data_IF_867885750965
#
_entry.id   IF_867885750965
#
_cell.length_a   1.000
_cell.length_b   1.000
_cell.length_c   1.000
_cell.angle_alpha   90.00
_cell.angle_beta   90.00
_cell.angle_gamma   90.00
#
_symmetry.space_group_name_H-M   'P 1'
#
loop_
_entity.id
_entity.type
_entity.pdbx_description
1 polymer ?
#
# COMPACT_ATOMS: atom_id res chain seq x y z
N UNK A 1 48.29 -46.54 -4.54
CA UNK A 1 49.41 -45.99 -5.46
C UNK A 1 48.95 -45.50 -6.89
N UNK A 2 48.68 -43.67 -6.75
CA UNK A 2 49.45 -43.10 -6.57
C UNK A 2 48.77 -41.69 -6.69
N UNK A 3 49.55 -40.95 -5.67
CA UNK A 3 49.32 -39.43 -5.58
C UNK A 3 49.40 -38.65 -6.36
N UNK A 4 48.62 -37.63 -6.18
CA UNK A 4 49.38 -35.96 -7.06
C UNK A 4 48.19 -34.81 -5.67
N UNK A 5 49.33 -34.34 -4.93
CA UNK A 5 48.70 -33.17 -4.18
C UNK A 5 49.51 -31.96 -5.06
N UNK A 6 48.58 -31.02 -4.36
CA UNK A 6 49.58 -29.86 -4.05
C UNK A 6 48.76 -27.99 -5.12
N UNK A 7 48.95 -26.94 -4.33
CA UNK A 7 49.16 -25.71 -4.70
C UNK A 7 47.83 -24.87 -5.28
N UNK A 8 47.20 -24.57 -4.29
CA UNK A 8 46.58 -23.00 -4.69
C UNK A 8 47.41 -21.90 -4.78
N UNK A 9 47.35 -20.90 -5.67
CA UNK A 9 47.64 -19.19 -5.17
C UNK A 9 46.46 -18.36 -5.54
N UNK A 10 46.27 -17.98 -3.93
CA UNK A 10 46.52 -16.29 -3.43
C UNK A 10 45.36 -15.26 -4.52
N UNK A 11 44.53 -14.88 -3.18
CA UNK A 11 43.74 -13.97 -3.80
C UNK A 11 44.85 -12.51 -4.12
N UNK A 12 44.09 -11.43 -4.56
CA UNK A 12 44.24 -9.99 -3.97
C UNK A 12 42.81 -9.35 -3.98
N UNK A 13 42.22 -9.25 -2.09
CA UNK A 13 40.88 -8.43 -2.09
C UNK A 13 41.43 -7.03 -2.59
N UNK A 14 40.55 -6.97 -3.14
CA UNK A 14 40.23 -5.46 -3.25
C UNK A 14 38.82 -4.46 -2.06
N UNK A 15 40.01 -3.98 -1.74
CA UNK A 15 39.26 -2.95 -0.75
C UNK A 15 38.93 -1.75 -1.06
N UNK A 16 37.73 -1.18 -1.01
CA UNK A 16 36.93 -0.76 -1.33
C UNK A 16 36.65 0.50 -0.10
N UNK A 17 37.10 1.98 -0.34
CA UNK A 17 37.42 2.74 0.52
C UNK A 17 36.04 3.53 0.62
N UNK A 18 35.35 2.90 1.75
CA UNK A 18 34.04 3.73 2.53
C UNK A 18 34.87 5.27 2.83
N UNK A 19 34.44 6.23 1.70
CA UNK A 19 34.38 7.73 2.55
C UNK A 19 33.26 8.09 3.75
N UNK A 20 33.80 7.83 5.13
CA UNK A 20 32.43 8.13 6.31
C UNK A 20 32.55 9.70 5.93
N UNK A 21 31.33 9.83 6.19
CA UNK A 21 30.88 11.58 6.38
C UNK A 21 30.27 11.23 7.67
N UNK A 22 30.52 11.79 8.71
CA UNK A 22 29.74 12.47 9.73
C UNK A 22 31.08 12.88 10.86
N UNK A 23 30.81 13.31 12.04
CA UNK A 23 29.46 14.13 12.15
C UNK A 23 29.76 15.79 12.36
N UNK A 24 28.95 16.81 12.44
CA UNK A 24 28.63 18.01 12.51
C UNK A 24 26.95 18.69 12.96
N UNK A 25 27.16 18.58 14.51
CA UNK A 25 26.04 19.14 14.80
C UNK A 25 26.54 20.79 15.57
N UNK A 26 26.65 21.43 15.20
CA UNK A 26 26.75 22.91 15.81
C UNK A 26 25.52 23.73 15.78
N UNK A 27 24.56 23.84 17.00
CA UNK A 27 24.11 24.69 17.50
C UNK A 27 23.82 24.44 18.75
N UNK A 28 24.34 25.56 19.47
CA UNK A 28 24.74 26.00 20.58
C UNK A 28 23.71 27.20 20.75
N UNK A 29 23.30 27.13 21.96
CA UNK A 29 22.51 28.24 22.67
C UNK A 29 20.93 28.09 23.35
N UNK A 30 21.69 27.71 24.44
CA UNK A 30 20.48 27.58 26.11
C UNK A 30 19.55 28.93 26.36
N UNK A 31 18.53 28.66 27.14
CA UNK A 31 17.39 30.01 26.95
C UNK A 31 18.09 31.49 27.47
N UNK A 32 16.57 31.96 27.61
CA UNK A 32 15.74 32.19 28.31
C UNK A 32 15.02 33.93 27.66
N UNK A 33 14.24 33.97 28.34
CA UNK A 33 12.56 35.10 27.21
C UNK A 33 12.51 36.84 28.08
N UNK A 34 12.29 37.36 27.55
CA UNK A 34 11.59 38.50 27.98
C UNK A 34 10.18 38.60 27.51
N UNK A 35 9.38 38.64 28.36
CA UNK A 35 7.92 39.10 28.14
C UNK A 35 7.21 40.53 27.63
N UNK A 36 6.48 40.90 27.24
CA UNK A 36 5.23 41.57 27.83
C UNK A 36 3.96 41.72 27.04
N UNK A 37 3.27 41.87 27.86
CA UNK A 37 1.52 42.37 28.00
C UNK A 37 1.44 42.87 26.76
N UNK A 38 0.01 41.92 26.26
CA UNK A 38 -0.89 42.67 25.18
C UNK A 38 -2.47 42.67 25.47
N UNK A 39 -3.07 43.09 26.01
CA UNK A 39 -4.56 42.90 26.37
C UNK A 39 -5.34 43.47 25.36
N UNK A 40 -6.17 43.11 24.74
CA UNK A 40 -7.25 43.32 23.61
C UNK A 40 -8.47 42.57 23.42
N UNK A 41 -9.22 42.49 23.70
CA UNK A 41 -10.80 41.93 23.00
C UNK A 41 -10.97 40.74 22.97
N UNK A 42 -11.70 39.85 23.62
CA UNK A 42 -12.46 38.94 23.14
C UNK A 42 -13.64 39.21 22.01
N UNK A 43 -13.51 38.61 20.88
CA UNK A 43 -14.52 39.05 19.90
C UNK A 43 -14.95 37.25 20.05
N UNK A 44 -15.79 37.03 20.29
CA UNK A 44 -16.97 35.84 20.19
C UNK A 44 -16.93 35.28 18.57
N UNK A 45 -15.65 33.95 18.89
CA UNK A 45 -15.80 32.92 18.07
C UNK A 45 -17.32 32.19 18.15
N UNK A 46 -18.46 31.98 17.16
CA UNK A 46 -18.99 31.18 17.18
C UNK A 46 -18.63 29.77 16.82
N UNK A 47 -18.44 29.60 18.11
CA UNK A 47 -18.17 27.97 17.96
C UNK A 47 -18.96 27.06 16.96
N UNK A 48 -18.74 27.38 15.59
CA UNK A 48 -18.97 26.08 14.46
C UNK A 48 -18.90 25.30 15.42
N UNK A 49 -19.79 23.72 15.84
CA UNK A 49 -19.89 22.66 16.31
C UNK A 49 -18.93 21.70 15.34
N UNK A 50 -18.09 20.71 15.60
CA UNK A 50 -17.76 20.10 14.49
C UNK A 50 -18.20 19.49 14.29
N UNK A 51 -18.18 19.56 13.05
CA UNK A 51 -18.84 18.15 11.52
C UNK A 51 -18.81 17.14 12.07
N UNK A 52 -18.70 16.22 12.99
CA UNK A 52 -18.59 14.68 13.17
C UNK A 52 -18.61 14.13 11.35
N UNK A 53 -17.24 13.82 10.90
CA UNK A 53 -16.89 13.08 10.08
C UNK A 53 -17.57 11.92 10.25
N UNK A 54 -18.20 11.20 9.73
CA UNK A 54 -18.90 9.83 9.93
C UNK A 54 -17.44 9.25 10.17
N UNK A 55 -18.00 7.65 11.18
CA UNK A 55 -16.85 7.04 11.35
C UNK A 55 -16.81 6.18 9.95
N UNK A 56 -16.00 5.69 9.02
CA UNK A 56 -16.10 5.00 8.01
C UNK A 56 -16.70 3.41 8.46
N UNK A 57 -17.34 3.12 8.15
CA UNK A 57 -18.09 1.74 8.06
C UNK A 57 -17.33 0.61 7.62
N UNK A 58 -17.05 -0.24 8.57
CA UNK A 58 -15.75 -1.36 8.17
C UNK A 58 -16.67 -2.81 8.05
N UNK A 59 -15.66 -3.68 7.34
CA UNK A 59 -16.39 -4.75 7.14
C UNK A 59 -15.17 -6.01 7.40
N UNK A 60 -15.71 -7.36 8.30
CA UNK A 60 -14.92 -8.17 8.61
C UNK A 60 -14.49 -9.13 7.25
N UNK A 61 -15.41 -9.10 6.04
CA UNK A 61 -15.05 -9.67 4.55
C UNK A 61 -15.06 -9.49 3.46
N UNK A 62 -14.19 -9.30 2.41
CA UNK A 62 -14.41 -8.82 1.71
C UNK A 62 -16.29 -8.92 0.98
N UNK A 63 -16.79 -7.93 0.54
CA UNK A 63 -18.58 -8.24 -0.03
C UNK A 63 -18.66 -9.47 -0.70
N UNK A 64 -19.38 -9.97 -1.03
CA UNK A 64 -19.65 -10.97 -2.33
C UNK A 64 -19.71 -10.42 -3.46
N UNK A 65 -19.69 -9.11 -3.84
CA UNK A 65 -20.37 -8.58 -4.97
C UNK A 65 -19.09 -8.62 -5.39
N UNK A 66 -17.45 -8.12 -4.95
CA UNK A 66 -16.22 -7.93 -5.11
C UNK A 66 -15.49 -9.31 -5.48
N UNK A 67 -16.24 -10.41 -5.13
CA UNK A 67 -15.85 -11.41 -4.91
C UNK A 67 -15.24 -12.37 -6.37
N UNK A 68 -13.99 -13.44 -6.45
CA UNK A 68 -14.11 -13.81 -7.82
C UNK A 68 -12.92 -13.67 -8.63
N UNK A 69 -12.85 -14.23 -9.89
CA UNK A 69 -11.57 -13.89 -10.55
C UNK A 69 -12.05 -12.41 -11.54
N UNK A 70 -10.97 -11.67 -11.73
CA UNK A 70 -11.07 -10.19 -12.66
C UNK A 70 -9.72 -10.20 -13.70
N UNK A 71 -9.46 -9.63 -14.94
CA UNK A 71 -8.62 -9.35 -15.56
C UNK A 71 -9.02 -8.33 -16.31
N UNK A 72 -7.97 -7.73 -17.12
CA UNK A 72 -7.84 -6.79 -18.04
C UNK A 72 -8.54 -7.20 -19.39
N UNK A 73 -8.18 -8.73 -19.47
CA UNK A 73 -8.45 -9.28 -20.81
C UNK A 73 -10.02 -9.35 -20.81
N UNK A 74 -10.28 -10.51 -21.88
CA UNK A 74 -11.39 -10.73 -22.32
C UNK A 74 -12.45 -11.65 -20.99
N UNK A 75 -13.69 -11.40 -21.54
CA UNK A 75 -14.52 -12.24 -19.88
C UNK A 75 -14.03 -13.59 -20.22
N UNK A 76 -13.51 -14.38 -20.42
CA UNK A 76 -13.44 -15.97 -20.16
C UNK A 76 -12.38 -16.28 -19.36
N UNK A 77 -10.89 -15.27 -19.10
CA UNK A 77 -9.93 -15.84 -18.50
C UNK A 77 -9.56 -16.76 -18.22
N UNK A 78 -9.27 -17.60 -19.82
CA UNK A 78 -8.87 -18.67 -20.23
C UNK A 78 -7.57 -18.90 -20.09
N UNK A 79 -6.61 -17.71 -20.25
CA UNK A 79 -5.46 -18.12 -20.08
C UNK A 79 -4.68 -17.10 -19.54
N UNK A 80 -3.42 -17.34 -18.76
CA UNK A 80 -2.94 -17.18 -17.89
C UNK A 80 -2.87 -15.57 -18.54
N UNK A 81 -3.11 -14.46 -17.31
CA UNK A 81 -2.41 -12.89 -17.42
C UNK A 81 -2.09 -12.68 -16.47
N UNK A 82 -1.27 -11.37 -17.06
CA UNK A 82 -0.26 -10.72 -16.28
C UNK A 82 -1.32 -9.74 -15.16
N UNK A 83 -2.48 -9.51 -15.98
CA UNK A 83 -3.71 -8.65 -14.79
C UNK A 83 -4.67 -9.26 -14.11
N UNK A 84 -4.81 -10.83 -14.06
CA UNK A 84 -5.31 -11.49 -13.70
C UNK A 84 -5.64 -10.97 -11.75
N UNK A 85 -6.34 -10.74 -11.60
CA UNK A 85 -6.66 -10.39 -10.07
C UNK A 85 -7.54 -11.32 -9.14
N UNK A 86 -7.39 -12.43 -8.36
CA UNK A 86 -8.67 -12.81 -7.67
C UNK A 86 -8.53 -12.19 -5.82
N UNK A 87 -9.84 -11.95 -6.19
CA UNK A 87 -11.02 -11.32 -4.74
C UNK A 87 -11.50 -12.60 -4.00
N UNK A 88 -10.80 -13.02 -2.71
CA UNK A 88 -10.92 -13.86 -2.04
C UNK A 88 -11.67 -13.35 -0.56
N UNK A 89 -12.74 -13.68 0.41
CA UNK A 89 -13.13 -12.72 1.21
C UNK A 89 -12.29 -12.46 2.15
N UNK A 90 -10.86 -12.87 2.44
CA UNK A 90 -9.88 -12.02 3.19
C UNK A 90 -8.48 -12.36 2.87
N UNK A 91 -8.32 -12.36 1.45
CA UNK A 91 -7.04 -12.02 0.67
C UNK A 91 -6.99 -11.97 -1.08
N UNK A 92 -6.68 -10.98 -1.29
CA UNK A 92 -6.27 -10.87 -2.77
C UNK A 92 -4.91 -11.54 -3.52
N UNK A 93 -5.07 -11.97 -4.90
CA UNK A 93 -3.94 -12.40 -5.16
C UNK A 93 -3.81 -11.55 -6.53
N UNK A 94 -2.82 -10.91 -6.41
CA UNK A 94 -2.05 -10.80 -7.88
C UNK A 94 -0.76 -10.98 -8.77
N UNK A 95 -0.82 -11.36 -9.88
CA UNK A 95 0.54 -12.10 -10.24
C UNK A 95 1.40 -13.34 -9.47
N UNK A 96 2.83 -12.78 -8.87
CA UNK A 96 3.04 -13.36 -7.91
C UNK A 96 3.08 -13.53 -6.50
N UNK A 97 1.75 -12.27 -5.86
CA UNK A 97 1.94 -11.74 -4.99
C UNK A 97 0.74 -12.00 -4.70
N UNK A 98 0.69 -11.87 -2.91
CA UNK A 98 -0.76 -12.23 -2.33
C UNK A 98 -0.96 -11.18 -0.87
N UNK A 99 -1.95 -10.66 -0.59
CA UNK A 99 -2.52 -10.11 0.18
C UNK A 99 -2.82 -10.50 1.12
N UNK A 100 -2.96 -10.15 2.66
CA UNK A 100 -3.77 -10.78 3.68
C UNK A 100 -5.05 -9.48 3.67
N UNK A 101 -5.99 -9.63 3.97
CA UNK A 101 -6.94 -8.48 4.36
C UNK A 101 -6.74 -8.02 5.69
N UNK A 102 -6.30 -6.80 6.16
CA UNK A 102 -6.30 -6.43 7.17
C UNK A 102 -6.93 -5.56 7.99
N UNK A 103 -7.81 -4.17 6.93
CA UNK A 103 -9.00 -3.82 6.99
C UNK A 103 -9.48 -3.54 5.83
N UNK A 104 -10.89 -3.61 5.95
CA UNK A 104 -12.03 -3.00 4.85
C UNK A 104 -12.75 -2.12 5.45
N UNK A 105 -12.51 -0.67 4.25
CA UNK A 105 -13.93 0.49 4.69
C UNK A 105 -14.53 0.51 3.12
N UNK A 106 -15.59 0.88 4.20
CA UNK A 106 -17.27 0.43 2.96
C UNK A 106 -17.79 1.86 2.94
N UNK A 107 -17.19 2.34 1.57
CA UNK A 107 -17.55 4.03 1.08
C UNK A 107 -19.37 3.76 0.63
N UNK A 108 -19.77 2.61 0.20
CA UNK A 108 -20.92 1.77 -0.34
C UNK A 108 -20.85 0.50 -1.04
N UNK A 109 -22.40 -0.09 -1.45
CA UNK A 109 -22.30 -0.85 -1.70
C UNK A 109 -21.21 -1.80 -2.63
N UNK A 110 -20.97 -0.22 -3.74
CA UNK A 110 -20.26 -0.77 -4.73
C UNK A 110 -18.86 0.32 -4.63
N UNK A 111 -18.39 0.47 -3.63
CA UNK A 111 -17.20 1.08 -3.79
C UNK A 111 -16.67 0.62 -2.19
N UNK A 112 -15.41 -0.18 -1.91
CA UNK A 112 -14.78 -0.06 -0.60
C UNK A 112 -12.96 -0.27 -1.01
N UNK A 113 -12.10 0.53 0.02
CA UNK A 113 -11.15 0.15 0.48
C UNK A 113 -10.67 -0.59 0.78
N UNK A 114 -9.30 -1.41 0.84
CA UNK A 114 -8.63 -2.66 1.32
C UNK A 114 -7.82 -2.39 1.32
N UNK A 115 -7.55 -2.74 2.64
CA UNK A 115 -6.06 -2.95 3.40
C UNK A 115 -5.57 -4.11 3.17
N UNK A 116 -4.36 -4.50 3.07
CA UNK A 116 -3.13 -5.56 2.59
C UNK A 116 -2.17 -5.42 3.42
N UNK A 117 -2.05 -6.30 4.18
CA UNK A 117 -0.52 -7.03 4.17
C UNK A 117 0.14 -8.02 2.86
N UNK A 118 1.06 -7.53 2.26
CA UNK A 118 1.27 -8.33 0.66
C UNK A 118 2.91 -8.63 1.35
N UNK A 119 2.47 -10.37 0.65
CA UNK A 119 4.02 -10.80 0.82
C UNK A 119 4.35 -11.40 -0.88
N UNK A 120 4.97 -11.64 -1.15
CA UNK A 120 5.69 -11.87 -3.14
C UNK A 120 7.19 -11.74 -2.66
N UNK A 121 7.87 -12.34 -4.01
CA UNK A 121 9.32 -12.49 -4.23
C UNK A 121 10.05 -12.23 -2.83
N UNK A 122 10.02 -12.93 -1.99
CA UNK A 122 9.98 -12.39 -0.56
C UNK A 122 10.37 -11.74 0.52
N UNK A 123 9.81 -10.78 -0.05
CA UNK A 123 9.38 -9.42 0.62
C UNK A 123 8.17 -9.29 0.97
N UNK A 124 7.92 -8.48 1.90
CA UNK A 124 6.37 -8.21 2.82
C UNK A 124 6.39 -6.72 2.88
N UNK A 125 5.16 -6.40 2.39
CA UNK A 125 4.87 -4.51 2.53
C UNK A 125 3.54 -4.42 2.86
N UNK A 126 3.17 -3.31 3.15
CA UNK A 126 1.65 -2.60 2.98
C UNK A 126 0.88 -2.32 1.84
N UNK A 127 -0.16 -2.20 1.71
CA UNK A 127 -1.33 -1.38 0.67
C UNK A 127 -2.39 -1.33 0.56
N UNK A 128 -2.88 -0.18 0.37
CA UNK A 128 -4.23 -0.16 0.36
C UNK A 128 -4.41 0.14 -1.43
N UNK A 129 -6.13 -0.06 -1.46
CA UNK A 129 -6.35 -0.71 -2.59
C UNK A 129 -8.10 0.24 -2.95
N UNK A 130 -8.79 0.60 -3.54
CA UNK A 130 -9.75 1.08 -3.91
C UNK A 130 -10.37 0.28 -5.39
N UNK A 131 -11.91 -0.38 -4.52
CA UNK A 131 -12.08 -1.13 -5.64
C UNK A 131 -13.37 -0.34 -5.71
N UNK A 132 -13.86 -0.12 -7.15
CA UNK A 132 -15.10 0.35 -7.43
C UNK A 132 -15.81 -0.38 -8.62
N UNK A 133 -16.70 -0.99 -8.60
CA UNK A 133 -17.92 -1.73 -8.93
C UNK A 133 -18.77 -1.18 -9.85
N UNK A 134 -19.28 -1.30 -11.15
CA UNK A 134 -19.62 -1.06 -12.21
C UNK A 134 -21.21 -1.38 -11.73
N UNK A 135 -22.17 -0.80 -12.17
CA UNK A 135 -23.84 -1.10 -11.60
C UNK A 135 -24.29 -2.22 -12.39
N UNK A 136 -23.80 -3.18 -13.11
CA UNK A 136 -24.01 -4.11 -13.56
C UNK A 136 -23.15 -5.46 -12.91
N UNK A 137 -21.87 -5.00 -12.48
CA UNK A 137 -21.32 -5.51 -11.43
C UNK A 137 -20.06 -6.40 -12.10
N UNK A 138 -20.01 -6.34 -13.59
CA UNK A 138 -19.35 -6.75 -14.39
C UNK A 138 -17.71 -6.22 -14.78
N UNK A 139 -17.98 -5.00 -14.26
CA UNK A 139 -16.39 -4.01 -14.55
C UNK A 139 -16.01 -3.87 -12.91
N UNK A 140 -14.80 -4.02 -12.50
CA UNK A 140 -13.75 -3.27 -11.25
C UNK A 140 -13.30 -2.41 -11.64
N UNK A 141 -13.27 -1.43 -11.50
CA UNK A 141 -11.88 -0.04 -11.47
C UNK A 141 -11.40 -0.14 -10.04
N UNK A 142 -10.43 -0.99 -10.38
CA UNK A 142 -8.93 -0.74 -9.31
C UNK A 142 -8.16 0.23 -9.19
N UNK A 143 -7.98 1.30 -8.12
CA UNK A 143 -7.08 1.76 -7.98
C UNK A 143 -5.91 2.47 -6.68
N UNK A 144 -5.06 2.86 -7.00
CA UNK A 144 -4.29 2.76 -5.39
C UNK A 144 -5.23 4.10 -4.87
N UNK A 145 -5.19 4.21 -3.41
CA UNK A 145 -5.02 5.09 -2.79
C UNK A 145 -4.25 6.01 -2.27
N UNK A 146 -3.26 5.64 -2.54
CA UNK A 146 -2.24 6.99 -2.54
C UNK A 146 -2.10 7.66 -4.07
N UNK A 147 -2.41 9.17 -4.05
CA UNK A 147 -2.87 9.07 -5.65
C UNK A 147 -1.43 9.66 -6.32
N UNK A 148 -0.23 9.16 -5.31
CA UNK A 148 1.44 9.79 -6.67
C UNK A 148 1.81 8.42 -7.63
N UNK A 149 0.64 7.54 -7.69
CA UNK A 149 1.29 6.69 -8.14
C UNK A 149 0.40 5.53 -8.68
N UNK A 150 0.27 5.38 -10.11
CA UNK A 150 -0.70 4.39 -10.79
C UNK A 150 -2.65 5.05 -11.38
N UNK A 151 -2.60 5.20 -12.96
CA UNK A 151 -3.72 5.16 -13.53
C UNK A 151 -4.53 4.11 -13.32
N UNK A 152 -6.18 4.61 -12.45
CA UNK A 152 -7.02 3.55 -12.62
C UNK A 152 -6.81 2.26 -13.65
N UNK A 153 -6.75 1.24 -12.93
CA UNK A 153 -6.67 -0.48 -14.02
C UNK A 153 -8.63 -0.74 -14.15
N UNK A 154 -9.17 -0.92 -15.33
CA UNK A 154 -10.00 -1.57 -15.30
C UNK A 154 -10.01 -3.04 -15.75
N UNK A 155 -10.84 -3.71 -14.75
CA UNK A 155 -11.16 -5.13 -15.14
C UNK A 155 -12.24 -5.57 -15.21
N UNK A 156 -12.60 -6.67 -16.17
CA UNK A 156 -14.09 -7.60 -16.49
C UNK A 156 -14.01 -8.88 -15.66
N UNK A 157 -15.14 -9.07 -15.33
CA UNK A 157 -15.53 -10.26 -14.49
C UNK A 157 -15.36 -11.58 -15.10
N UNK A 158 -14.23 -12.36 -14.74
CA UNK A 158 -14.18 -13.55 -15.65
C UNK A 158 -15.80 -14.47 -14.97
N UNK A 159 -16.12 -15.21 -16.39
CA UNK A 159 -16.76 -16.04 -16.42
C UNK A 159 -16.21 -17.20 -16.24
N UNK A 160 -17.05 -18.44 -15.50
CA UNK A 160 -16.53 -19.14 -14.51
C UNK A 160 -17.01 -20.38 -15.53
#
# INVERSE_FOLDING_TARGET
MNHAALLSPLLPALFLAMAACSPGPDASGADEPVGAAGSGEAKASAQTSPTSSPTPVTAEEIPSTFLGVWDHDKPSCDVPSDMRLEIAPKSIRFYESRGEVTRIEVDSADSIVVSLAMEGEGEKWQMARKLDLSDDGNTLTESSVDEDRIDPIKLMRCDN
#
